data_IF_645700455426
#
_entry.id   IF_645700455426
#
_cell.length_a   1.000
_cell.length_b   1.000
_cell.length_c   1.000
_cell.angle_alpha   90.00
_cell.angle_beta   90.00
_cell.angle_gamma   90.00
#
_symmetry.space_group_name_H-M   'P 1'
#
loop_
_entity.id
_entity.type
_entity.pdbx_description
1 polymer ?
#
# COMPACT_ATOMS: atom_id res chain seq x y z
N UNK A 1 1.55 26.98 -9.58
CA UNK A 1 1.53 26.65 -8.16
C UNK A 1 2.72 27.69 -7.81
N UNK A 2 2.76 28.38 -6.56
CA UNK A 2 2.86 29.45 -6.39
C UNK A 2 4.51 29.14 -5.25
N UNK A 3 5.88 29.37 -5.52
CA UNK A 3 7.05 29.18 -4.46
C UNK A 3 6.31 29.24 -2.63
N UNK A 4 5.60 30.42 -2.69
CA UNK A 4 4.83 30.22 -1.07
C UNK A 4 3.76 29.16 -1.00
N UNK A 5 3.39 28.85 -1.55
CA UNK A 5 2.46 28.17 -1.04
C UNK A 5 3.02 26.19 -0.79
N UNK A 6 3.78 26.10 -1.25
CA UNK A 6 5.47 25.03 -1.36
C UNK A 6 5.69 25.38 -0.12
N UNK A 7 6.58 26.85 0.09
CA UNK A 7 6.81 26.08 1.53
C UNK A 7 6.09 26.80 2.55
N UNK A 8 5.13 27.11 2.49
CA UNK A 8 4.05 27.05 3.27
C UNK A 8 3.82 25.39 3.72
N UNK A 9 3.71 24.45 2.93
CA UNK A 9 3.79 23.19 3.10
C UNK A 9 4.70 22.67 3.95
N UNK A 10 5.97 22.90 3.40
CA UNK A 10 7.18 22.12 4.33
C UNK A 10 7.27 22.80 4.96
N UNK A 11 6.66 24.02 6.08
CA UNK A 11 6.86 24.62 7.04
C UNK A 11 6.21 23.74 7.71
N UNK A 12 4.54 23.07 7.68
CA UNK A 12 4.19 22.41 8.07
C UNK A 12 4.69 20.71 8.76
N UNK A 13 4.92 20.45 7.38
CA UNK A 13 5.32 18.81 7.29
C UNK A 13 6.66 18.62 8.06
N UNK A 14 7.89 19.32 7.23
CA UNK A 14 8.97 18.85 8.03
C UNK A 14 9.65 18.70 9.77
N UNK A 15 8.51 20.23 10.31
CA UNK A 15 8.42 19.88 12.16
C UNK A 15 7.85 18.00 12.33
N UNK A 16 7.09 18.08 11.55
CA UNK A 16 5.76 16.39 11.72
C UNK A 16 7.07 15.32 10.83
N UNK A 17 8.21 15.86 10.01
CA UNK A 17 8.95 14.82 10.28
C UNK A 17 10.09 14.41 10.73
N UNK A 18 10.26 15.67 11.45
CA UNK A 18 11.42 16.02 12.76
C UNK A 18 10.67 14.72 14.01
N UNK A 19 9.72 15.06 14.24
CA UNK A 19 8.99 14.41 15.40
C UNK A 19 8.60 13.20 15.48
N UNK A 20 7.69 12.82 14.20
CA UNK A 20 7.29 11.20 14.00
C UNK A 20 8.18 11.03 13.05
N UNK A 21 8.79 11.38 11.95
CA UNK A 21 9.89 10.09 11.20
C UNK A 21 10.39 9.43 12.03
N UNK A 22 10.42 8.51 11.29
CA UNK A 22 11.13 7.27 11.80
C UNK A 22 12.91 7.18 10.78
N UNK A 23 13.61 7.52 11.57
CA UNK A 23 15.10 6.86 11.19
C UNK A 23 15.57 5.94 10.60
N UNK A 24 14.49 4.54 11.44
CA UNK A 24 15.00 3.27 10.96
C UNK A 24 13.91 2.93 10.11
N UNK A 25 13.36 3.76 9.37
CA UNK A 25 12.24 3.00 8.39
C UNK A 25 12.46 2.03 7.46
N UNK A 26 13.55 2.29 6.43
CA UNK A 26 13.95 1.03 5.95
C UNK A 26 14.55 0.04 6.66
N UNK A 27 15.21 0.51 7.90
CA UNK A 27 15.92 -0.79 8.67
C UNK A 27 14.17 -1.80 9.59
N UNK A 28 14.02 -0.89 10.28
CA UNK A 28 12.22 -1.41 10.05
C UNK A 28 11.61 -2.59 9.32
N UNK A 29 11.34 -2.52 7.77
CA UNK A 29 10.79 -2.79 6.60
C UNK A 29 12.01 -3.75 6.19
N UNK A 30 12.93 -3.58 6.27
CA UNK A 30 13.88 -5.13 5.81
C UNK A 30 14.03 -6.20 7.51
N UNK A 31 14.29 -5.52 8.69
CA UNK A 31 14.28 -6.41 9.93
C UNK A 31 12.49 -7.41 9.96
N UNK A 32 11.37 -6.56 9.04
CA UNK A 32 10.04 -7.54 9.05
C UNK A 32 10.52 -8.23 8.41
N UNK A 33 10.80 -8.24 6.91
CA UNK A 33 10.76 -9.13 6.17
C UNK A 33 12.16 -10.32 6.13
N UNK A 34 13.10 -9.88 7.24
CA UNK A 34 14.19 -10.64 7.28
C UNK A 34 13.68 -11.81 8.35
N UNK A 35 12.49 -11.72 9.49
CA UNK A 35 12.00 -12.03 10.89
C UNK A 35 11.02 -12.91 9.59
N UNK A 36 10.19 -12.66 8.35
CA UNK A 36 9.23 -13.90 7.97
C UNK A 36 10.30 -14.23 6.55
N UNK A 37 11.36 -14.12 6.79
CA UNK A 37 12.22 -14.91 5.67
C UNK A 37 12.55 -14.56 3.97
N UNK A 38 11.79 -13.57 4.15
CA UNK A 38 11.45 -12.80 2.87
C UNK A 38 12.79 -12.22 1.73
N UNK A 39 13.93 -12.19 2.67
CA UNK A 39 15.00 -11.28 2.01
C UNK A 39 16.03 -12.38 1.61
N UNK A 40 16.03 -13.84 1.87
CA UNK A 40 16.70 -14.92 1.67
C UNK A 40 15.76 -15.29 0.69
N UNK A 41 14.33 -15.45 0.68
CA UNK A 41 13.39 -15.94 -0.46
C UNK A 41 13.92 -15.02 -1.60
N UNK A 42 13.77 -13.43 -1.64
CA UNK A 42 14.77 -12.84 -2.55
C UNK A 42 15.66 -12.71 -3.08
N UNK A 43 16.48 -13.38 -3.02
CA UNK A 43 17.81 -13.83 -2.90
C UNK A 43 17.96 -14.89 -3.68
N UNK A 44 16.95 -16.10 -2.90
CA UNK A 44 17.08 -17.41 -3.60
C UNK A 44 15.74 -17.29 -5.07
N UNK A 45 15.08 -16.37 -5.14
CA UNK A 45 14.50 -16.12 -5.76
C UNK A 45 12.76 -17.23 -5.47
N UNK A 46 12.59 -17.69 -4.33
CA UNK A 46 11.83 -18.40 -3.77
C UNK A 46 10.35 -17.19 -3.73
N UNK A 47 9.68 -18.05 -4.93
CA UNK A 47 7.90 -17.35 -5.21
C UNK A 47 7.11 -17.97 -3.96
N UNK A 48 7.56 -19.28 -3.69
CA UNK A 48 6.72 -19.71 -2.36
C UNK A 48 6.63 -19.04 -1.25
N UNK A 49 7.55 -18.13 -0.84
CA UNK A 49 7.74 -17.60 0.62
C UNK A 49 7.26 -16.50 0.44
N UNK A 50 7.58 -16.07 -0.71
CA UNK A 50 6.92 -14.50 -0.63
C UNK A 50 5.54 -14.30 -1.57
N UNK A 51 5.35 -15.29 -1.38
CA UNK A 51 3.31 -16.11 -2.18
C UNK A 51 2.69 -15.74 -0.78
N UNK A 52 3.58 -16.67 0.25
CA UNK A 52 2.65 -16.80 1.46
C UNK A 52 2.43 -15.38 2.31
N UNK A 53 3.86 -14.96 2.44
CA UNK A 53 4.13 -13.25 3.09
C UNK A 53 2.69 -12.34 2.31
N UNK A 54 3.11 -12.22 0.89
CA UNK A 54 1.63 -11.39 0.61
C UNK A 54 0.36 -12.07 0.70
N UNK A 55 0.35 -13.42 0.82
CA UNK A 55 -1.71 -13.38 1.02
C UNK A 55 -1.18 -12.95 2.46
N UNK A 56 -0.36 -13.13 3.70
CA UNK A 56 -0.56 -12.80 5.10
C UNK A 56 -0.85 -11.36 4.93
N UNK A 57 -0.15 -10.41 4.39
CA UNK A 57 -0.19 -9.47 3.89
C UNK A 57 -1.15 -8.57 3.80
N UNK A 58 -2.12 -9.23 2.63
CA UNK A 58 -3.32 -8.43 2.07
C UNK A 58 -4.45 -8.81 3.13
N UNK A 59 -4.49 -9.81 3.97
CA UNK A 59 -5.01 -10.94 4.63
C UNK A 59 -5.55 -9.33 5.60
N UNK A 60 -4.79 -8.86 5.75
CA UNK A 60 -5.10 -7.63 6.89
C UNK A 60 -5.94 -6.69 6.30
N UNK A 61 -6.49 -6.79 4.95
CA UNK A 61 -7.01 -5.47 4.42
C UNK A 61 -8.42 -5.57 4.92
N UNK A 62 -9.19 -4.03 5.12
CA UNK A 62 -10.42 -3.83 5.82
C UNK A 62 -11.35 -4.06 6.91
N UNK A 63 -10.57 -4.18 7.66
CA UNK A 63 -10.40 -4.80 9.58
C UNK A 63 -9.66 -4.48 10.01
N UNK A 64 -9.78 -4.42 11.34
CA UNK A 64 -8.90 -4.17 12.37
C UNK A 64 -7.44 -5.55 12.36
N UNK A 65 -6.61 -4.83 12.40
CA UNK A 65 -5.17 -6.11 12.44
C UNK A 65 -5.05 -7.22 13.16
N UNK A 66 -5.98 -6.56 14.22
CA UNK A 66 -6.63 -7.72 15.52
C UNK A 66 -6.88 -8.67 14.92
N UNK A 67 -8.14 -8.05 14.72
CA UNK A 67 -8.98 -9.41 14.31
C UNK A 67 -8.47 -10.17 13.05
N UNK A 68 -7.72 -9.79 11.74
CA UNK A 68 -6.85 -10.54 10.90
C UNK A 68 -5.93 -11.57 11.67
N UNK A 69 -5.09 -10.89 12.41
CA UNK A 69 -4.11 -11.49 13.07
C UNK A 69 -5.25 -13.17 13.77
N UNK A 70 -5.52 -12.27 14.70
CA UNK A 70 -6.73 -13.37 15.54
C UNK A 70 -7.32 -14.69 14.45
N UNK A 71 -8.18 -14.34 13.23
CA UNK A 71 -8.11 -15.42 12.86
C UNK A 71 -7.36 -16.23 12.28
N UNK A 72 -6.34 -15.52 11.93
CA UNK A 72 -5.17 -16.26 10.91
C UNK A 72 -4.53 -17.34 11.62
N UNK A 73 -4.34 -16.74 13.41
CA UNK A 73 -4.13 -17.87 14.35
C UNK A 73 -4.76 -19.08 14.56
N UNK A 74 -6.11 -18.60 14.29
CA UNK A 74 -7.20 -19.54 14.71
C UNK A 74 -6.94 -20.23 13.45
N UNK A 75 -7.51 -20.40 12.04
CA UNK A 75 -8.17 -20.96 10.83
C UNK A 75 -6.33 -21.07 10.31
N UNK A 76 -5.99 -20.54 10.33
CA UNK A 76 -4.50 -20.71 9.43
C UNK A 76 -4.26 -19.92 8.28
N UNK A 77 -3.64 -20.27 7.04
CA UNK A 77 -3.44 -19.23 6.03
C UNK A 77 -3.39 -19.84 4.45
N UNK A 78 -3.80 -19.31 3.92
CA UNK A 78 -3.75 -20.38 2.24
C UNK A 78 -1.98 -19.89 1.97
N UNK A 79 -1.61 -21.46 2.02
CA UNK A 79 0.64 -21.58 1.63
C UNK A 79 0.41 -22.15 0.32
N UNK A 80 1.23 -21.65 -0.37
CA UNK A 80 1.82 -21.86 -1.92
C UNK A 80 1.77 -23.41 -1.73
N UNK A 81 2.34 -24.28 -1.19
CA UNK A 81 2.48 -25.82 -1.21
C UNK A 81 1.25 -26.39 -0.74
N UNK A 82 0.12 -25.73 -0.47
CA UNK A 82 -1.36 -26.06 -0.65
C UNK A 82 -2.09 -26.13 -1.65
N UNK A 83 -1.81 -24.89 -1.98
CA UNK A 83 -2.56 -24.40 -3.58
C UNK A 83 -1.76 -25.07 -4.73
N UNK A 84 -0.74 -25.48 -4.50
CA UNK A 84 -0.07 -26.18 -5.72
C UNK A 84 -0.43 -27.67 -5.64
N UNK A 85 -0.54 -28.37 -3.90
CA UNK A 85 -1.07 -29.61 -4.04
C UNK A 85 -2.37 -29.70 -4.36
N UNK A 86 -2.94 -28.86 -4.06
CA UNK A 86 -4.54 -28.48 -4.71
C UNK A 86 -5.14 -28.52 -5.97
N UNK A 87 -3.79 -28.17 -6.65
CA UNK A 87 -3.57 -27.83 -8.44
C UNK A 87 -3.14 -28.84 -8.91
N UNK A 88 -2.39 -29.64 -8.45
CA UNK A 88 -1.83 -31.10 -9.07
C UNK A 88 -2.25 -31.88 -9.77
N UNK A 89 -3.38 -32.30 -9.95
CA UNK A 89 -4.26 -32.56 -10.68
C UNK A 89 -4.80 -31.56 -11.20
N UNK A 90 -5.25 -31.96 -12.48
CA UNK A 90 -5.93 -31.18 -13.26
C UNK A 90 -7.06 -30.55 -13.18
N UNK A 91 -7.66 -29.80 -12.48
CA UNK A 91 -8.96 -29.39 -11.76
C UNK A 91 -10.11 -29.31 -12.99
N UNK A 92 -11.01 -30.34 -12.32
CA UNK A 92 -12.27 -29.90 -13.51
C UNK A 92 -12.76 -28.83 -13.23
N UNK A 93 -12.57 -27.87 -12.79
CA UNK A 93 -13.04 -26.47 -12.86
C UNK A 93 -12.40 -25.68 -14.32
N UNK A 94 -12.30 -25.38 -15.31
CA UNK A 94 -12.05 -24.09 -16.46
C UNK A 94 -11.13 -23.13 -15.27
N UNK A 95 -11.92 -22.31 -15.00
CA UNK A 95 -11.65 -21.27 -14.01
C UNK A 95 -10.28 -21.59 -13.45
N UNK A 96 -9.83 -22.50 -13.22
CA UNK A 96 -8.38 -22.61 -11.95
C UNK A 96 -7.26 -23.26 -12.87
N UNK A 97 -7.39 -23.59 -14.29
CA UNK A 97 -6.67 -23.45 -15.04
C UNK A 97 -5.35 -22.92 -15.51
N UNK A 98 -5.72 -21.74 -15.31
CA UNK A 98 -4.53 -20.73 -15.95
C UNK A 98 -5.53 -19.14 -15.35
N UNK A 99 -4.15 -18.35 -15.12
CA UNK A 99 -4.41 -16.95 -14.56
C UNK A 99 -5.84 -16.23 -15.10
N UNK A 100 -6.00 -16.32 -16.30
CA UNK A 100 -6.51 -15.31 -17.13
C UNK A 100 -8.19 -15.89 -17.22
N UNK A 101 -8.39 -17.70 -17.15
CA UNK A 101 -8.76 -18.38 -17.14
C UNK A 101 -10.01 -18.04 -15.84
N UNK A 102 -9.31 -17.30 -14.71
CA UNK A 102 -9.81 -17.71 -13.38
C UNK A 102 -10.73 -16.07 -13.14
N UNK A 103 -10.23 -15.34 -14.07
CA UNK A 103 -11.33 -14.16 -14.15
C UNK A 103 -12.94 -14.41 -13.87
N UNK A 104 -13.50 -13.46 -13.57
CA UNK A 104 -14.66 -13.47 -12.60
C UNK A 104 -15.60 -15.11 -12.37
N UNK A 105 -14.37 -15.59 -11.53
CA UNK A 105 -14.95 -17.14 -10.56
C UNK A 105 -16.19 -16.47 -9.88
N UNK A 106 -16.30 -15.45 -9.00
CA UNK A 106 -17.52 -14.91 -8.48
C UNK A 106 -17.74 -15.91 -7.34
N UNK A 107 -16.57 -16.44 -6.61
CA UNK A 107 -17.20 -17.21 -5.32
C UNK A 107 -17.43 -16.27 -4.29
N UNK A 108 -18.49 -17.05 -3.82
CA UNK A 108 -19.32 -15.83 -2.72
C UNK A 108 -19.53 -17.93 -1.72
N UNK A 109 -18.64 -17.05 -1.00
CA UNK A 109 -18.74 -18.08 0.19
C UNK A 109 -19.30 -18.25 1.09
N UNK A 110 -20.64 -17.31 1.10
CA UNK A 110 -22.04 -17.20 1.72
C UNK A 110 -23.28 -17.63 1.53
N UNK A 111 -23.21 -17.67 0.22
CA UNK A 111 -24.45 -18.51 -0.95
C UNK A 111 -23.32 -20.26 -1.47
N UNK A 112 -22.36 -20.00 -1.01
CA UNK A 112 -22.11 -21.33 -2.05
C UNK A 112 -22.34 -21.33 -3.54
N UNK A 113 -22.39 -20.24 -3.96
CA UNK A 113 -22.24 -20.08 -5.50
C UNK A 113 -20.72 -19.66 -6.34
N UNK A 114 -20.92 -19.82 -7.93
CA UNK A 114 -19.92 -19.58 -8.49
C UNK A 114 -20.14 -19.40 -9.83
N UNK A 115 -19.25 -18.94 -10.89
CA UNK A 115 -19.62 -18.89 -12.39
C UNK A 115 -19.76 -19.89 -12.62
N UNK A 116 -19.01 -20.95 -12.46
CA UNK A 116 -18.87 -22.82 -12.73
C UNK A 116 -19.45 -23.08 -11.51
N UNK A 117 -21.01 -23.28 -11.31
CA UNK A 117 -21.74 -23.93 -10.09
C UNK A 117 -21.05 -25.76 -10.13
N UNK A 118 -21.28 -26.54 -11.62
CA UNK A 118 -21.24 -28.06 -11.73
C UNK A 118 -20.07 -28.48 -11.41
N UNK A 119 -18.86 -27.35 -11.45
CA UNK A 119 -17.45 -27.79 -10.66
C UNK A 119 -16.96 -27.53 -9.46
N UNK A 120 -18.37 -26.81 -8.83
CA UNK A 120 -18.03 -26.49 -7.21
C UNK A 120 -17.53 -27.13 -6.47
N UNK A 121 -18.42 -28.68 -6.28
CA UNK A 121 -17.94 -30.24 -5.26
C UNK A 121 -16.96 -30.29 -5.07
N UNK A 122 -16.41 -30.63 -6.54
CA UNK A 122 -14.94 -30.99 -6.51
C UNK A 122 -13.87 -29.46 -6.17
N UNK A 123 -14.17 -28.43 -6.31
CA UNK A 123 -13.53 -27.06 -6.23
C UNK A 123 -12.46 -26.83 -4.89
N UNK A 124 -11.29 -26.81 -5.43
CA UNK A 124 -10.32 -26.41 -3.98
C UNK A 124 -10.68 -25.24 -2.98
N UNK A 125 -11.32 -24.04 -4.07
CA UNK A 125 -11.25 -22.85 -3.14
C UNK A 125 -12.08 -22.84 -2.24
N UNK A 126 -13.30 -22.99 -2.21
CA UNK A 126 -13.86 -23.20 -0.92
C UNK A 126 -13.30 -23.99 0.32
N UNK A 127 -12.73 -25.00 0.27
CA UNK A 127 -11.67 -25.75 1.25
C UNK A 127 -11.31 -24.81 2.13
N UNK A 128 -10.44 -23.69 2.02
CA UNK A 128 -9.75 -22.79 2.66
C UNK A 128 -10.72 -22.22 3.05
N UNK A 129 -10.65 -22.23 4.81
CA UNK A 129 -10.99 -21.68 5.64
C UNK A 129 -10.50 -20.34 6.05
N UNK A 130 -10.57 -19.65 4.93
CA UNK A 130 -10.06 -17.60 5.04
C UNK A 130 -11.38 -17.02 5.34
N UNK A 131 -11.07 -15.93 6.17
CA UNK A 131 -12.53 -15.23 6.72
C UNK A 131 -13.38 -15.11 5.64
N UNK A 132 -13.09 -14.44 4.52
CA UNK A 132 -14.43 -14.77 3.09
C UNK A 132 -13.73 -15.06 1.89
N UNK A 133 -14.74 -15.30 1.51
CA UNK A 133 -14.86 -15.67 -0.04
C UNK A 133 -13.82 -15.05 -1.40
N UNK A 134 -13.62 -13.62 -0.73
CA UNK A 134 -12.66 -13.05 -1.00
C UNK A 134 -11.59 -13.32 -1.39
N UNK A 135 -10.84 -13.11 -0.35
CA UNK A 135 -9.56 -13.69 0.40
C UNK A 135 -9.39 -15.68 -0.51
N UNK A 136 -9.98 -16.07 -0.38
CA UNK A 136 -9.81 -17.31 -0.97
C UNK A 136 -9.36 -17.06 -2.63
N UNK A 137 -10.64 -16.20 -3.37
CA UNK A 137 -10.50 -15.57 -4.63
C UNK A 137 -8.89 -14.90 -4.61
N UNK A 138 -8.42 -14.49 -4.05
CA UNK A 138 -7.07 -13.57 -4.22
C UNK A 138 -6.27 -14.67 -3.86
N UNK A 139 -5.97 -15.31 -2.67
CA UNK A 139 -5.13 -16.84 -2.87
C UNK A 139 -4.44 -17.42 -3.98
N UNK A 140 -6.18 -17.73 -4.51
CA UNK A 140 -5.56 -18.31 -5.83
C UNK A 140 -5.34 -17.59 -7.00
N UNK A 141 -5.64 -16.11 -6.87
CA UNK A 141 -5.72 -14.96 -8.12
C UNK A 141 -4.03 -14.77 -8.10
N UNK A 142 -3.72 -15.14 -6.33
CA UNK A 142 -2.05 -14.24 -6.61
C UNK A 142 -1.38 -15.32 -7.25
N UNK A 143 -1.53 -16.84 -6.22
CA UNK A 143 -0.86 -18.08 -6.78
C UNK A 143 -0.94 -18.69 -8.59
N UNK A 144 -1.96 -18.20 -9.10
CA UNK A 144 -1.39 -18.30 -10.59
C UNK A 144 -1.14 -17.14 -11.18
N UNK A 145 -1.38 -15.82 -10.76
CA UNK A 145 -0.45 -14.90 -11.31
C UNK A 145 0.70 -15.34 -11.23
N UNK A 146 1.46 -15.82 -9.50
CA UNK A 146 2.78 -15.71 -10.03
C UNK A 146 3.11 -17.27 -11.00
N UNK A 147 2.84 -18.73 -10.72
CA UNK A 147 2.73 -19.51 -11.61
C UNK A 147 2.93 -19.14 -13.51
N UNK A 148 1.90 -18.53 -13.56
CA UNK A 148 1.05 -18.32 -15.33
C UNK A 148 1.97 -16.99 -15.54
N UNK A 149 1.65 -15.39 -14.99
CA UNK A 149 2.02 -14.63 -15.42
C UNK A 149 4.02 -14.33 -15.08
N UNK A 150 4.10 -14.53 -13.73
CA UNK A 150 5.84 -14.41 -13.56
C UNK A 150 6.42 -15.90 -14.01
N UNK A 151 5.85 -16.20 -14.27
CA UNK A 151 6.26 -18.08 -14.67
C UNK A 151 7.25 -18.00 -13.45
N UNK A 152 6.56 -18.89 -12.21
CA UNK A 152 7.07 -19.92 -11.16
C UNK A 152 8.43 -18.29 -10.07
N UNK A 153 8.85 -16.95 -11.23
CA UNK A 153 9.77 -16.49 -10.47
C UNK A 153 9.27 -14.90 -10.40
N UNK A 154 8.68 -14.39 -9.31
CA UNK A 154 8.32 -13.02 -8.84
C UNK A 154 9.37 -11.98 -8.45
N UNK A 155 10.33 -12.48 -8.22
CA UNK A 155 11.71 -11.72 -8.27
C UNK A 155 11.86 -10.93 -9.45
N UNK A 156 12.03 -12.06 -10.66
CA UNK A 156 12.82 -11.79 -11.91
C UNK A 156 11.54 -11.13 -12.62
N UNK A 157 10.58 -11.51 -12.19
CA UNK A 157 9.55 -10.45 -12.36
C UNK A 157 9.33 -8.98 -12.46
N UNK A 158 9.81 -8.74 -11.10
CA UNK A 158 9.66 -7.54 -10.70
C UNK A 158 10.68 -6.81 -11.27
N UNK A 159 11.78 -7.71 -10.90
CA UNK A 159 12.86 -6.82 -11.76
C UNK A 159 12.76 -6.39 -13.52
N UNK A 160 12.29 -7.20 -14.42
CA UNK A 160 11.67 -7.45 -15.46
C UNK A 160 11.22 -6.07 -16.08
N UNK A 161 9.53 -6.39 -14.74
CA UNK A 161 8.94 -5.35 -14.95
C UNK A 161 9.64 -3.27 -14.99
N UNK A 162 10.08 -3.42 -13.85
CA UNK A 162 11.16 -2.15 -13.38
C UNK A 162 12.09 -2.04 -14.48
N UNK A 163 13.06 -2.75 -15.32
CA UNK A 163 13.69 -2.28 -16.38
C UNK A 163 13.13 -2.05 -17.48
N UNK A 164 11.80 -2.82 -17.50
CA UNK A 164 11.10 -2.46 -18.96
C UNK A 164 10.40 -0.89 -18.72
N UNK A 165 10.09 -0.60 -17.42
CA UNK A 165 9.52 0.58 -17.52
C UNK A 165 10.34 1.96 -17.25
N UNK A 166 11.91 1.37 -17.06
CA UNK A 166 13.24 2.23 -16.65
C UNK A 166 13.39 3.21 -18.22
N UNK A 167 12.36 4.42 -18.34
CA UNK A 167 13.02 5.35 -19.48
C UNK A 167 13.75 6.34 -18.29
N UNK A 168 14.99 6.68 -18.69
CA UNK A 168 15.49 7.74 -18.06
C UNK A 168 15.24 9.21 -18.79
N UNK A 169 15.02 9.07 -19.71
CA UNK A 169 14.75 10.38 -20.52
C UNK A 169 12.89 11.31 -20.48
N UNK A 170 12.59 10.19 -19.72
CA UNK A 170 10.46 9.98 -19.68
C UNK A 170 10.71 11.19 -18.21
N UNK A 171 9.61 12.23 -18.08
CA UNK A 171 9.56 12.93 -17.37
C UNK A 171 8.40 12.75 -16.44
N UNK A 172 8.11 11.51 -16.55
CA UNK A 172 6.66 10.93 -15.78
C UNK A 172 7.51 9.32 -15.52
N UNK A 173 8.96 9.02 -15.77
CA UNK A 173 9.72 7.85 -15.42
C UNK A 173 9.47 7.35 -14.00
N UNK A 174 9.24 7.84 -13.00
CA UNK A 174 8.98 7.15 -11.65
C UNK A 174 7.45 6.96 -11.58
N UNK A 175 6.38 7.48 -12.18
CA UNK A 175 5.13 6.98 -12.27
C UNK A 175 5.51 5.68 -13.33
N UNK A 176 5.77 5.38 -14.48
CA UNK A 176 5.99 4.79 -15.82
C UNK A 176 6.45 3.58 -14.41
N UNK A 177 7.68 3.39 -13.56
CA UNK A 177 8.14 2.46 -12.71
C UNK A 177 7.01 1.84 -11.98
N UNK A 178 6.55 2.37 -11.34
CA UNK A 178 5.31 2.45 -10.41
C UNK A 178 4.31 1.69 -11.15
N UNK A 179 3.65 2.05 -12.10
CA UNK A 179 2.53 1.44 -12.89
C UNK A 179 3.23 0.20 -14.00
N UNK A 180 4.31 0.09 -14.13
CA UNK A 180 4.72 -1.22 -14.79
C UNK A 180 4.44 -2.43 -13.37
N UNK A 181 4.30 -2.11 -12.22
CA UNK A 181 4.50 -3.48 -11.28
C UNK A 181 2.58 -3.33 -10.27
N UNK A 182 2.07 -2.03 -10.46
CA UNK A 182 0.79 -2.02 -10.06
C UNK A 182 -0.27 -2.42 -11.33
N UNK A 183 0.20 -2.07 -12.07
CA UNK A 183 -1.33 -2.16 -14.08
C UNK A 183 -1.66 -3.57 -13.56
N UNK A 184 -0.26 -4.54 -13.78
CA UNK A 184 -0.28 -6.16 -13.94
C UNK A 184 -1.29 -6.58 -12.62
N UNK A 185 -0.76 -5.89 -11.64
CA UNK A 185 -1.12 -7.04 -9.86
C UNK A 185 -2.57 -6.04 -9.56
N UNK A 186 -3.64 -4.70 -10.50
CA UNK A 186 -4.42 -4.74 -10.33
C UNK A 186 -5.54 -5.56 -10.95
N UNK A 187 -4.90 -6.55 -11.66
CA UNK A 187 -5.61 -7.85 -12.54
C UNK A 187 -6.08 -8.68 -11.47
N UNK A 188 -5.35 -9.16 -10.26
CA UNK A 188 -5.65 -9.85 -9.36
C UNK A 188 -6.44 -9.68 -8.78
N UNK A 189 -7.59 -10.59 -8.37
CA UNK A 189 -8.48 -10.47 -7.55
C UNK A 189 -9.14 -10.02 -6.67
N UNK A 190 -9.11 -9.15 -5.71
CA UNK A 190 -9.98 -8.83 -4.38
C UNK A 190 -8.30 -8.21 -3.46
N UNK A 191 -7.92 -7.73 -4.71
CA UNK A 191 -6.93 -6.44 -3.69
C UNK A 191 -6.94 -4.95 -4.53
N UNK A 192 -7.18 -3.95 -3.85
CA UNK A 192 -6.97 -2.58 -4.27
C UNK A 192 -5.55 -2.09 -4.14
N UNK A 193 -5.20 -0.86 -5.11
CA UNK A 193 -3.80 0.08 -5.56
C UNK A 193 -3.22 0.02 -4.48
N UNK A 194 -4.17 0.35 -3.21
CA UNK A 194 -3.56 0.85 -2.34
C UNK A 194 -2.95 0.27 -1.07
N UNK A 195 -3.71 -1.15 -1.22
CA UNK A 195 -3.25 -2.45 -0.35
C UNK A 195 -1.94 -2.48 -1.02
N UNK A 196 -1.84 -2.60 -2.59
CA UNK A 196 -0.72 -3.26 -3.23
C UNK A 196 0.55 -2.16 -3.05
N UNK A 197 0.38 -1.15 -3.26
CA UNK A 197 0.93 0.39 -3.33
C UNK A 197 1.68 -0.01 -1.61
N UNK A 198 0.98 -0.32 -0.36
CA UNK A 198 1.40 0.01 0.93
C UNK A 198 2.46 -1.18 0.90
N UNK A 199 1.80 -2.61 0.55
CA UNK A 199 2.64 -4.32 0.54
C UNK A 199 4.09 -3.91 0.23
N UNK A 200 4.06 -3.37 -1.48
CA UNK A 200 4.88 -3.42 -1.98
C UNK A 200 6.16 -2.50 -1.45
N UNK A 201 5.92 -1.21 -1.04
CA UNK A 201 6.13 -0.19 -0.47
C UNK A 201 7.60 -0.94 0.32
N UNK A 202 7.09 -1.58 1.51
CA UNK A 202 7.45 -2.12 2.31
C UNK A 202 8.70 -3.39 1.80
N UNK A 203 8.04 -4.05 0.73
CA UNK A 203 9.25 -5.34 0.20
C UNK A 203 9.91 -5.16 -0.53
N UNK A 204 10.01 -3.20 -1.58
CA UNK A 204 10.77 -2.97 -2.30
C UNK A 204 11.53 -1.84 -1.76
N UNK A 205 11.46 -1.46 -0.16
CA UNK A 205 12.43 -0.78 0.66
C UNK A 205 13.02 -1.51 1.64
N UNK A 206 12.80 -2.80 1.73
CA UNK A 206 12.91 -3.24 2.79
C UNK A 206 14.26 -4.90 1.79
N UNK A 207 13.56 -4.94 1.12
CA UNK A 207 14.44 -5.90 -0.12
C UNK A 207 15.53 -5.20 -0.85
N UNK A 208 15.29 -3.66 -0.97
CA UNK A 208 16.16 -3.47 -1.97
C UNK A 208 17.59 -3.15 -2.18
N UNK A 209 17.91 -3.55 -1.05
CA UNK A 209 19.38 -3.77 -0.77
C UNK A 209 20.45 -4.43 -2.43
N UNK A 210 21.19 -3.38 -2.68
CA UNK A 210 22.08 -3.83 -3.74
C UNK A 210 21.21 -3.73 -5.08
N UNK A 211 19.65 -3.52 -5.34
CA UNK A 211 18.69 -3.30 -6.33
C UNK A 211 18.20 -2.18 -6.19
N UNK A 212 19.06 -0.90 -6.62
CA UNK A 212 18.33 0.83 -7.09
C UNK A 212 17.06 0.92 -7.19
N UNK A 213 16.53 0.15 -8.31
CA UNK A 213 15.20 0.56 -8.70
C UNK A 213 14.26 -0.21 -7.79
N UNK A 214 14.21 -0.62 -7.19
CA UNK A 214 13.33 -1.15 -5.85
C UNK A 214 13.25 -0.71 -5.22
N UNK A 215 14.87 0.41 -4.05
CA UNK A 215 14.53 1.26 -3.34
C UNK A 215 13.98 2.37 -3.69
N UNK A 216 13.78 2.78 -5.04
CA UNK A 216 13.73 4.33 -5.80
C UNK A 216 12.25 4.03 -5.82
N UNK A 217 11.67 2.74 -6.40
CA UNK A 217 9.85 2.65 -6.62
C UNK A 217 9.09 2.65 -5.38
N UNK A 218 10.00 1.77 -4.04
CA UNK A 218 9.14 1.68 -3.01
C UNK A 218 9.62 3.06 -1.97
N UNK A 219 10.12 4.51 -2.12
CA UNK A 219 10.25 5.26 -1.76
C UNK A 219 9.40 6.47 -2.35
N UNK A 220 8.99 5.86 -3.26
CA UNK A 220 7.86 7.19 -4.32
C UNK A 220 6.77 6.23 -4.09
N UNK A 221 5.92 5.33 -3.60
CA UNK A 221 5.00 4.26 -3.10
C UNK A 221 4.20 5.06 -1.67
N UNK A 222 3.67 6.73 -1.81
CA UNK A 222 2.64 7.00 -0.95
C UNK A 222 1.11 6.87 -1.01
N UNK A 223 0.69 6.43 0.19
CA UNK A 223 -0.59 5.59 0.74
C UNK A 223 -0.75 7.09 1.51
N UNK A 224 -1.96 7.43 0.62
CA UNK A 224 -3.50 8.10 1.42
C UNK A 224 -4.66 7.83 1.91
N UNK A 225 -4.15 7.77 3.08
CA UNK A 225 -5.43 7.21 3.56
C UNK A 225 -6.29 8.70 4.50
N UNK A 226 -7.29 8.28 5.23
CA UNK A 226 -8.07 9.26 5.88
C UNK A 226 -7.15 10.17 6.80
N UNK A 227 -6.29 9.92 7.74
CA UNK A 227 -5.14 10.40 8.25
C UNK A 227 -4.62 11.61 7.86
N UNK A 228 -4.10 11.12 6.77
CA UNK A 228 -3.10 11.42 5.76
C UNK A 228 -3.80 12.46 5.19
N UNK A 229 -5.13 12.28 3.92
CA UNK A 229 -5.76 13.53 3.57
C UNK A 229 -6.19 14.41 4.60
N UNK A 230 -6.99 14.38 6.11
CA UNK A 230 -7.11 14.57 6.92
C UNK A 230 -6.61 15.56 7.51
N UNK A 231 -5.17 15.41 7.50
CA UNK A 231 -3.88 16.30 7.60
C UNK A 231 -3.64 17.29 6.76
N UNK A 232 -3.69 16.93 5.98
CA UNK A 232 -3.35 17.72 4.29
C UNK A 232 -4.91 18.39 4.32
N UNK A 233 -6.10 18.67 4.57
CA UNK A 233 -6.88 19.32 4.66
C UNK A 233 -7.11 20.68 5.83
N UNK A 234 -7.14 19.62 6.93
CA UNK A 234 -6.84 20.59 8.60
C UNK A 234 -6.02 21.99 8.17
N UNK A 235 -4.92 20.97 8.04
CA UNK A 235 -3.42 22.07 7.67
C UNK A 235 -3.88 23.34 6.83
N UNK A 236 -4.73 23.49 5.72
CA UNK A 236 -5.12 24.22 5.13
C UNK A 236 -4.09 23.90 3.72
N UNK A 237 -3.64 22.95 3.41
CA UNK A 237 -2.50 22.50 2.21
C UNK A 237 -3.22 22.27 1.41
N UNK A 238 -4.57 21.77 1.45
CA UNK A 238 -5.37 21.24 -0.06
C UNK A 238 -5.86 22.28 -0.62
N UNK A 239 -6.18 23.47 0.75
CA UNK A 239 -6.83 24.58 0.27
C UNK A 239 -5.89 25.78 -0.61
N UNK A 240 -5.31 25.87 -0.15
CA UNK A 240 -3.59 26.62 -0.65
C UNK A 240 -3.42 26.33 -1.78
N UNK A 241 -2.87 24.77 -2.10
CA UNK A 241 -3.10 24.08 -3.51
C UNK A 241 -4.38 24.41 -4.37
N UNK A 242 -5.01 25.26 -3.98
CA UNK A 242 -6.52 24.99 -4.66
C UNK A 242 -7.09 23.25 -5.23
N UNK A 243 -6.84 22.42 -4.10
CA UNK A 243 -6.73 21.29 -4.31
C UNK A 243 -7.89 20.37 -3.54
N UNK A 244 -8.96 20.99 -3.06
CA UNK A 244 -9.65 20.45 -1.62
C UNK A 244 -10.42 19.65 -2.86
N UNK A 245 -10.58 18.43 -1.95
CA UNK A 245 -11.44 17.40 -2.49
C UNK A 245 -11.71 16.51 -1.47
N UNK A 246 -13.00 15.47 -1.38
CA UNK A 246 -13.09 14.78 -0.56
C UNK A 246 -12.18 13.39 -0.60
N UNK A 247 -12.04 12.87 1.01
CA UNK A 247 -11.07 11.41 0.62
C UNK A 247 -11.59 10.45 -0.53
N UNK A 248 -10.62 9.85 -1.55
CA UNK A 248 -11.13 8.82 -2.03
C UNK A 248 -10.29 9.04 -3.67
N UNK A 249 -10.64 8.97 -4.27
CA UNK A 249 -9.49 8.79 -5.72
C UNK A 249 -9.40 9.95 -6.42
N UNK A 250 -9.71 11.30 -5.82
CA UNK A 250 -9.33 12.74 -5.88
C UNK A 250 -7.96 12.95 -4.88
N UNK A 251 -7.26 11.99 -3.79
CA UNK A 251 -6.29 12.24 -3.24
C UNK A 251 -4.87 11.78 -4.21
N UNK A 252 -5.02 10.36 -5.91
CA UNK A 252 -4.08 9.81 -6.63
C UNK A 252 -4.37 11.15 -7.78
N UNK A 253 -5.38 12.02 -7.80
CA UNK A 253 -5.30 12.54 -9.50
C UNK A 253 -3.93 13.93 -9.22
N UNK A 254 -3.82 14.37 -10.27
CA UNK A 254 -2.68 15.26 -10.60
C UNK A 254 -3.32 16.22 -9.86
N UNK A 255 -2.64 17.26 -9.05
CA UNK A 255 -2.60 18.19 -8.00
C UNK A 255 -3.10 17.37 -6.59
N UNK A 256 -2.92 16.09 -6.59
CA UNK A 256 -4.06 15.59 -5.50
C UNK A 256 -2.94 15.61 -4.13
N UNK A 257 -3.57 14.29 -3.36
CA UNK A 257 -2.61 14.76 -1.68
C UNK A 257 -1.36 14.17 -2.52
N UNK A 258 -1.47 12.82 -3.07
CA UNK A 258 -0.19 12.30 -3.00
C UNK A 258 0.87 12.88 -3.82
N UNK A 259 0.58 13.58 -4.80
CA UNK A 259 1.27 14.75 -6.09
C UNK A 259 1.46 15.70 -5.19
N UNK A 260 0.88 16.32 -4.22
CA UNK A 260 1.42 17.50 -3.36
C UNK A 260 2.65 16.75 -2.37
N UNK A 261 2.13 15.49 -1.41
CA UNK A 261 3.46 14.81 -1.09
C UNK A 261 4.60 15.04 -1.96
N UNK A 262 4.61 14.39 -2.72
CA UNK A 262 5.62 14.31 -4.10
C UNK A 262 6.89 15.69 -4.00
N UNK A 263 5.64 16.34 -3.79
CA UNK A 263 6.19 18.00 -4.58
C UNK A 263 6.69 18.02 -3.23
N UNK A 264 6.04 18.46 -1.90
CA UNK A 264 6.87 18.88 -0.61
C UNK A 264 8.36 17.52 -0.53
N UNK A 265 8.50 16.20 -0.53
CA UNK A 265 9.20 16.11 -0.11
C UNK A 265 10.23 16.18 -1.21
N UNK A 266 9.86 16.86 -2.21
CA UNK A 266 11.35 17.28 -2.95
C UNK A 266 12.15 18.68 -2.48
N UNK A 267 11.76 19.47 -1.38
CA UNK A 267 11.82 20.25 -0.67
C UNK A 267 12.63 20.32 0.44
N UNK A 268 12.49 18.74 1.38
CA UNK A 268 12.67 17.77 2.40
C UNK A 268 13.93 16.90 1.94
N UNK A 269 14.95 17.48 2.42
CA UNK A 269 16.61 16.30 2.10
C UNK A 269 16.27 15.32 3.44
N UNK A 270 15.74 14.25 2.82
CA UNK A 270 15.61 12.80 3.64
C UNK A 270 16.71 12.64 4.42
N UNK A 271 18.40 13.16 4.28
CA UNK A 271 18.95 12.46 4.49
C UNK A 271 19.71 13.41 5.89
N UNK A 272 19.10 14.41 5.83
CA UNK A 272 19.21 15.25 7.49
C UNK A 272 18.60 14.46 8.97
N UNK A 273 17.82 13.37 8.47
CA UNK A 273 16.88 12.37 9.13
C UNK A 273 18.04 11.17 9.41
N UNK A 274 17.76 10.51 8.69
CA UNK A 274 19.22 9.50 7.95
C UNK A 274 19.63 9.34 6.83
N UNK A 275 21.21 9.51 7.31
CA UNK A 275 22.18 9.74 5.69
C UNK A 275 22.32 8.60 5.04
N UNK A 276 21.54 7.38 5.44
CA UNK A 276 21.30 6.76 4.43
C UNK A 276 19.76 6.46 3.65
N UNK A 277 18.64 7.42 4.10
CA UNK A 277 18.27 7.68 3.19
C UNK A 277 18.12 8.57 2.14
N UNK A 278 17.70 8.43 0.46
CA UNK A 278 17.37 9.18 -0.69
C UNK A 278 17.45 10.72 -0.26
N UNK A 279 17.88 11.58 -0.73
CA UNK A 279 17.82 12.94 -0.83
C UNK A 279 16.00 13.19 -0.86
N UNK A 280 15.18 12.71 -1.66
CA UNK A 280 13.81 13.09 -1.24
C UNK A 280 13.33 11.62 -1.34
N UNK A 281 12.57 11.49 -0.47
CA UNK A 281 11.54 10.38 0.05
C UNK A 281 10.09 10.65 0.55
N UNK A 282 9.47 10.26 -0.38
CA UNK A 282 7.64 11.35 -0.27
C UNK A 282 7.11 9.85 0.72
N UNK A 283 7.35 8.48 0.57
CA UNK A 283 6.85 7.65 1.44
C UNK A 283 7.57 7.49 3.00
N UNK A 284 8.45 8.22 3.24
CA UNK A 284 8.94 8.62 4.66
C UNK A 284 8.05 10.10 4.82
N UNK A 285 7.87 10.92 4.22
CA UNK A 285 7.34 11.88 4.16
C UNK A 285 5.66 11.67 5.00
N UNK A 286 4.76 10.90 3.69
CA UNK A 286 3.66 10.85 4.28
C UNK A 286 3.77 9.36 5.53
N UNK A 287 4.70 8.62 5.81
CA UNK A 287 4.59 7.61 7.25
C UNK A 287 4.57 8.33 8.51
N UNK A 288 5.58 9.91 8.35
CA UNK A 288 5.58 11.00 9.48
C UNK A 288 4.46 11.33 9.80
N UNK A 289 3.68 11.55 8.72
CA UNK A 289 2.28 12.38 8.64
C UNK A 289 1.33 11.50 8.84
N UNK A 290 1.11 10.00 8.53
CA UNK A 290 0.22 9.00 9.72
C UNK A 290 0.99 8.75 11.21
N UNK A 291 2.34 8.20 11.37
CA UNK A 291 2.24 8.52 12.49
C UNK A 291 2.13 9.57 13.54
N UNK A 292 2.03 10.86 13.12
CA UNK A 292 1.50 11.78 13.36
C UNK A 292 0.05 11.83 14.11
N UNK A 293 -0.54 11.25 13.20
CA UNK A 293 -2.09 11.32 13.25
C UNK A 293 -2.82 10.07 14.14
N UNK A 294 -1.94 9.15 13.84
CA UNK A 294 -2.70 7.51 14.03
C UNK A 294 -2.32 7.70 15.17
N UNK A 295 -3.57 6.71 16.31
CA UNK A 295 -3.69 6.55 17.74
C UNK A 295 -2.74 5.50 17.89
N UNK A 296 -2.15 4.65 17.00
CA UNK A 296 -0.85 3.90 17.90
C UNK A 296 0.55 4.94 17.32
N UNK A 297 0.48 5.91 16.79
CA UNK A 297 1.59 6.50 16.31
C UNK A 297 1.74 7.69 17.30
N UNK A 298 2.01 9.03 17.27
CA UNK A 298 1.59 9.98 18.17
C UNK A 298 0.31 10.59 18.89
N UNK A 299 -0.66 10.26 18.05
CA UNK A 299 -2.09 10.61 18.53
C UNK A 299 -2.58 12.15 18.57
N UNK A 300 -1.40 13.13 17.59
CA UNK A 300 -1.76 14.21 18.14
C UNK A 300 -2.84 15.31 16.83
N UNK A 301 -2.66 14.52 15.71
CA UNK A 301 -3.78 15.32 14.43
C UNK A 301 -5.39 14.15 14.41
N UNK A 302 -5.00 13.30 15.32
CA UNK A 302 -5.89 12.36 15.31
C UNK A 302 -7.81 12.66 15.25
N UNK A 303 -8.20 12.13 14.27
CA UNK A 303 -9.90 12.82 14.56
C UNK A 303 -10.81 12.14 15.17
N UNK A 304 -10.21 11.25 16.18
CA UNK A 304 -11.22 10.64 17.31
C UNK A 304 -10.81 11.79 18.60
N UNK A 305 -9.88 12.25 18.48
CA UNK A 305 -9.56 13.80 19.47
C UNK A 305 -10.21 14.73 19.23
N UNK A 306 -10.25 15.37 17.63
CA UNK A 306 -10.42 16.78 17.61
C UNK A 306 -12.11 16.83 17.15
N UNK A 307 -12.72 17.50 17.90
CA UNK A 307 -13.96 17.93 17.19
C UNK A 307 -13.87 18.23 15.57
N UNK A 308 -13.87 17.74 14.26
CA UNK A 308 -14.61 18.16 12.74
C UNK A 308 -15.44 19.23 12.80
N UNK A 309 -16.37 19.62 13.43
CA UNK A 309 -17.36 20.59 13.46
C UNK A 309 -16.55 21.95 13.64
N UNK A 310 -15.78 22.09 14.24
CA UNK A 310 -14.72 23.28 14.86
C UNK A 310 -13.73 23.64 14.76
N UNK A 311 -12.65 24.74 14.57
CA UNK A 311 -11.14 24.83 14.42
C UNK A 311 -10.82 23.97 15.79
N UNK A 312 -9.60 23.63 15.36
CA UNK A 312 -9.11 22.71 16.77
C UNK A 312 -8.03 23.27 17.59
N UNK A 313 -8.35 22.82 18.79
CA UNK A 313 -7.89 23.22 19.73
C UNK A 313 -6.69 22.96 20.48
N UNK A 314 -6.22 22.16 19.97
CA UNK A 314 -5.02 21.49 20.44
C UNK A 314 -3.96 21.89 20.04
N UNK A 315 -3.32 23.12 21.46
CA UNK A 315 -2.65 23.96 21.55
C UNK A 315 -0.87 23.37 21.58
N UNK A 316 -0.96 22.22 22.05
CA UNK A 316 0.41 21.01 21.93
C UNK A 316 0.90 20.39 20.22
N UNK A 317 -0.10 20.95 19.69
CA UNK A 317 0.27 20.19 17.97
C UNK A 317 1.43 21.14 17.88
N UNK A 318 2.29 20.64 17.42
CA UNK A 318 3.94 21.37 16.53
C UNK A 318 3.55 22.43 15.72
N UNK A 319 2.64 22.17 14.51
CA UNK A 319 2.37 23.17 13.96
C UNK A 319 1.30 23.42 14.42
N UNK A 320 0.76 24.20 15.35
CA UNK A 320 -0.25 24.84 15.80
C UNK A 320 -0.44 26.17 15.07
N UNK A 321 0.61 26.67 15.54
CA UNK A 321 0.23 28.23 15.24
C UNK A 321 0.87 28.49 13.35
N UNK A 322 0.78 27.66 12.88
CA UNK A 322 0.81 27.75 11.25
C UNK A 322 -0.12 27.52 10.65
N UNK A 323 -1.23 26.42 11.52
CA UNK A 323 -2.03 25.35 10.96
C UNK A 323 -3.32 26.30 10.49
N UNK A 324 -3.74 26.21 9.47
CA UNK A 324 -5.17 27.25 9.79
C UNK A 324 -6.51 26.15 10.11
N UNK A 325 -6.16 25.08 10.74
CA UNK A 325 -7.40 24.23 11.30
C UNK A 325 -8.64 24.28 11.14
N UNK A 326 -8.79 24.11 9.56
CA UNK A 326 -9.88 23.66 8.93
C UNK A 326 -10.54 23.01 9.87
N UNK A 327 -12.32 22.98 9.78
CA UNK A 327 -13.08 22.28 10.07
C UNK A 327 -13.52 21.37 9.05
N UNK A 328 -13.79 20.09 9.02
CA UNK A 328 -13.62 18.83 7.51
C UNK A 328 -14.78 18.64 7.68
N UNK A 329 -16.41 19.17 8.36
CA UNK A 329 -17.96 18.70 8.59
C UNK A 329 -18.51 20.11 7.45
N UNK A 330 -17.88 21.42 7.14
CA UNK A 330 -17.58 22.47 5.98
C UNK A 330 -18.20 21.71 4.84
N UNK A 331 -16.61 20.97 4.67
CA UNK A 331 -17.61 19.87 3.02
C UNK A 331 -18.39 19.51 2.38
N UNK A 332 -19.31 18.77 3.57
CA UNK A 332 -20.50 17.88 3.45
C UNK A 332 -21.54 18.63 2.73
N UNK A 333 -21.68 19.97 3.49
CA UNK A 333 -22.49 20.66 2.95
C UNK A 333 -22.56 21.52 1.16
N UNK A 334 -21.43 21.14 0.26
CA UNK A 334 -21.12 21.59 -0.17
C UNK A 334 -20.87 20.51 -1.56
N UNK A 335 -21.20 19.04 -1.37
CA UNK A 335 -21.54 18.24 -2.19
C UNK A 335 -22.82 17.70 -2.78
#
# INVERSE_FOLDING_TARGET
>A
MTTTDLDHAKRLIEPVCRVAGLPSLIEDFRNELTNHGVLEAIDQHDSAVLFDWLTEAVSYQRISDWIAWAYMQRHGRATWAELQRNLTRPPSCPKLTVFWHFHDCRYHKGSGTCAEPDHLPDCPLPTHRLRNGRLNQTAYGLFLFIRDVAGDDLVSWIDNRLAEGDDPAAPDRLRRLRDSLLVPLRTIYGVSDKVWTMILSGLLLGGGQGRKRWLEVGTSMVVVDTLVHNFLHRTGILERFSAAHPYGPGCYRSNGCADILEQVAQQIDARAFNPAFPAVFPRFVQHAIWRYCAQRGLDICNGNRIDDDAACTNGYCRVYGLCDRLALRSQRQRS
#
